data_IF_780566375701
#
_entry.id   IF_780566375701
#
_cell.length_a   1.000
_cell.length_b   1.000
_cell.length_c   1.000
_cell.angle_alpha   90.00
_cell.angle_beta   90.00
_cell.angle_gamma   90.00
#
_symmetry.space_group_name_H-M   'P 1'
#
loop_
_entity.id
_entity.type
_entity.pdbx_description
1 polymer ?
#
# COMPACT_ATOMS: atom_id res chain seq x y z
N UNK A 1 6.37 -4.84 -11.78
CA UNK A 1 6.25 -5.08 -10.15
C UNK A 1 7.67 -5.68 -9.77
N UNK A 2 7.86 -5.26 -8.72
CA UNK A 2 8.79 -5.99 -8.11
C UNK A 2 8.89 -6.70 -6.87
N UNK A 3 9.01 -8.57 -7.17
CA UNK A 3 9.17 -9.10 -6.24
C UNK A 3 9.84 -10.19 -5.75
N UNK A 4 10.14 -10.44 -4.66
CA UNK A 4 10.99 -10.81 -3.63
C UNK A 4 10.50 -12.32 -3.77
N UNK A 5 11.36 -13.60 -3.46
CA UNK A 5 10.70 -14.98 -3.68
C UNK A 5 12.09 -15.18 -2.49
N UNK A 6 11.77 -16.19 -1.31
CA UNK A 6 12.71 -16.46 -0.30
C UNK A 6 12.50 -18.12 -0.27
N UNK A 7 13.33 -18.98 -0.39
CA UNK A 7 13.28 -19.86 0.66
C UNK A 7 14.83 -20.75 0.06
N UNK A 8 15.28 -21.72 1.54
CA UNK A 8 15.77 -22.26 1.16
C UNK A 8 16.17 -23.98 0.39
N UNK A 9 14.93 -24.01 0.06
CA UNK A 9 14.76 -25.37 -1.05
C UNK A 9 14.86 -24.80 -2.33
N UNK A 10 16.08 -24.96 -3.11
CA UNK A 10 16.05 -24.74 -4.68
C UNK A 10 14.59 -25.08 -5.29
N UNK A 11 13.78 -26.26 -5.27
CA UNK A 11 12.83 -26.60 -6.16
C UNK A 11 11.67 -25.68 -5.85
N UNK A 12 11.38 -25.11 -4.74
CA UNK A 12 10.39 -24.39 -4.48
C UNK A 12 10.60 -22.84 -5.09
N UNK A 13 12.46 -22.44 -4.88
CA UNK A 13 12.41 -21.09 -5.78
C UNK A 13 12.40 -21.34 -7.39
N UNK A 14 12.62 -22.25 -7.71
CA UNK A 14 12.77 -22.35 -8.99
C UNK A 14 11.09 -22.09 -9.24
N UNK A 15 10.16 -22.90 -8.85
CA UNK A 15 8.67 -23.27 -9.14
C UNK A 15 8.08 -21.87 -9.21
N UNK A 16 8.02 -21.22 -8.04
CA UNK A 16 7.46 -20.03 -7.59
C UNK A 16 8.22 -19.36 -8.71
N UNK A 17 9.51 -19.09 -8.86
CA UNK A 17 10.04 -18.14 -10.20
C UNK A 17 9.53 -18.42 -11.56
N UNK A 18 9.09 -19.64 -11.86
CA UNK A 18 7.99 -20.07 -13.27
C UNK A 18 7.11 -19.73 -12.96
N UNK A 19 6.37 -19.71 -12.25
CA UNK A 19 4.86 -19.11 -11.87
C UNK A 19 4.94 -17.71 -11.82
N UNK A 20 5.78 -17.03 -11.07
CA UNK A 20 5.66 -15.87 -11.41
C UNK A 20 5.74 -15.57 -12.92
N UNK A 21 7.02 -15.98 -13.96
CA UNK A 21 7.35 -15.47 -15.28
C UNK A 21 6.28 -15.93 -16.34
N UNK A 22 5.71 -16.90 -15.61
CA UNK A 22 3.89 -17.73 -16.49
C UNK A 22 2.65 -16.38 -16.07
N UNK A 23 2.77 -16.17 -15.28
CA UNK A 23 1.88 -14.95 -15.00
C UNK A 23 1.74 -13.70 -15.61
N UNK A 24 3.21 -13.39 -15.32
CA UNK A 24 3.74 -11.70 -15.91
C UNK A 24 5.34 -11.83 -16.18
N UNK A 25 5.13 -11.51 -17.31
CA UNK A 25 6.53 -11.43 -17.54
C UNK A 25 7.00 -10.28 -17.84
N UNK A 26 6.22 -9.40 -17.14
CA UNK A 26 6.89 -7.79 -16.97
C UNK A 26 7.51 -8.17 -15.47
N UNK A 27 7.49 -8.86 -14.42
CA UNK A 27 7.58 -9.06 -12.84
C UNK A 27 9.18 -8.92 -13.09
N UNK A 28 10.18 -7.96 -11.94
CA UNK A 28 11.28 -8.02 -11.89
C UNK A 28 11.24 -8.70 -10.70
N UNK A 29 11.51 -9.86 -10.77
CA UNK A 29 11.66 -11.22 -9.77
C UNK A 29 13.25 -10.82 -9.00
N UNK A 30 13.85 -11.43 -8.06
CA UNK A 30 14.93 -11.44 -7.64
C UNK A 30 14.70 -12.97 -5.86
N UNK A 31 15.53 -13.31 -6.31
CA UNK A 31 15.61 -14.64 -5.76
C UNK A 31 16.46 -14.77 -4.20
N UNK A 32 16.28 -15.29 -3.58
CA UNK A 32 17.00 -15.60 -2.15
C UNK A 32 16.63 -16.86 -1.25
N UNK A 33 18.13 -17.50 -1.24
CA UNK A 33 17.64 -19.03 -0.77
C UNK A 33 17.81 -18.64 1.22
N UNK A 34 18.03 -17.82 1.52
CA UNK A 34 18.13 -17.16 2.76
C UNK A 34 16.99 -16.20 3.50
N UNK A 35 16.81 -16.26 4.43
CA UNK A 35 16.20 -14.83 4.96
C UNK A 35 16.55 -13.60 5.50
N UNK A 36 17.94 -13.96 5.93
CA UNK A 36 19.02 -12.65 6.16
C UNK A 36 19.13 -11.77 4.86
N UNK A 37 19.58 -12.95 3.96
CA UNK A 37 19.60 -11.86 2.64
C UNK A 37 18.61 -11.26 2.27
N UNK A 38 17.51 -11.57 2.13
CA UNK A 38 15.91 -10.94 1.73
C UNK A 38 16.05 -9.52 2.88
N UNK A 39 16.32 -9.74 3.76
CA UNK A 39 16.20 -8.72 4.62
C UNK A 39 17.04 -7.62 4.33
N UNK A 40 18.69 -7.83 4.54
CA UNK A 40 19.13 -7.07 3.93
C UNK A 40 19.13 -6.61 2.00
N UNK A 41 18.47 -6.87 1.62
CA UNK A 41 18.10 -6.25 0.23
C UNK A 41 16.86 -5.63 0.48
N UNK A 42 16.18 -5.86 1.41
CA UNK A 42 15.11 -4.70 1.70
C UNK A 42 15.12 -3.49 2.24
N UNK A 43 16.78 -3.28 2.83
CA UNK A 43 17.16 -2.19 3.04
C UNK A 43 17.29 -0.88 1.83
N UNK A 44 17.38 -1.83 0.76
CA UNK A 44 18.51 -1.07 -0.67
C UNK A 44 16.97 -1.12 -1.70
N UNK A 45 16.51 -1.99 -1.81
CA UNK A 45 15.10 -2.27 -2.99
C UNK A 45 13.69 -2.52 -2.09
N UNK A 46 13.22 -1.18 -2.72
CA UNK A 46 11.42 -1.95 -2.55
C UNK A 46 10.98 -3.19 -3.27
N UNK A 47 10.37 -4.18 -2.39
CA UNK A 47 9.53 -5.00 -3.33
C UNK A 47 8.42 -4.77 -3.09
N UNK A 48 7.13 -4.97 -4.14
CA UNK A 48 6.16 -5.18 -3.78
C UNK A 48 5.11 -6.19 -3.13
N UNK A 49 5.47 -7.32 -3.73
CA UNK A 49 5.37 -8.74 -3.17
C UNK A 49 6.61 -9.27 -2.70
N UNK A 50 6.43 -10.05 -1.35
CA UNK A 50 7.62 -11.12 -1.09
C UNK A 50 6.97 -12.60 -0.81
N UNK A 51 7.46 -13.43 -2.03
CA UNK A 51 6.53 -14.58 -1.17
C UNK A 51 7.83 -15.52 -0.35
N UNK A 52 7.34 -15.51 0.83
CA UNK A 52 8.64 -16.28 1.85
C UNK A 52 8.40 -17.26 2.52
N UNK A 53 9.27 -18.25 2.65
CA UNK A 53 8.93 -19.36 3.11
C UNK A 53 9.28 -19.16 4.52
N UNK A 54 8.05 -20.17 5.49
CA UNK A 54 8.40 -20.19 7.20
C UNK A 54 9.31 -21.30 7.51
N UNK A 55 9.55 -21.86 7.05
CA UNK A 55 10.24 -23.73 7.75
C UNK A 55 11.67 -23.11 7.08
N UNK A 56 12.22 -21.93 7.31
CA UNK A 56 14.08 -22.03 7.03
C UNK A 56 14.51 -21.62 7.67
N UNK A 57 16.12 -22.17 7.74
CA UNK A 57 17.04 -21.82 9.02
C UNK A 57 16.80 -20.56 9.70
N UNK A 58 16.82 -20.34 10.88
CA UNK A 58 17.48 -19.38 11.78
C UNK A 58 17.88 -18.02 11.41
N UNK A 59 17.67 -16.72 11.63
CA UNK A 59 16.08 -16.56 11.25
C UNK A 59 15.00 -17.01 10.38
N UNK A 60 13.97 -17.70 10.68
CA UNK A 60 12.90 -18.29 10.04
C UNK A 60 12.15 -16.98 9.59
N UNK A 61 11.69 -17.08 8.22
CA UNK A 61 10.55 -16.49 7.60
C UNK A 61 9.69 -15.56 8.28
N UNK A 62 9.11 -16.38 9.35
CA UNK A 62 8.38 -15.58 10.42
C UNK A 62 8.79 -14.27 11.10
N UNK A 63 10.31 -15.01 11.68
CA UNK A 63 10.89 -13.97 12.06
C UNK A 63 11.20 -12.56 11.59
N UNK A 64 11.71 -12.99 10.35
CA UNK A 64 12.31 -11.95 9.11
C UNK A 64 10.71 -10.83 9.06
N UNK A 65 9.70 -12.07 8.55
CA UNK A 65 8.54 -10.95 8.21
C UNK A 65 8.24 -9.90 9.76
N UNK A 66 7.99 -10.35 11.03
CA UNK A 66 7.70 -9.80 11.85
C UNK A 66 8.99 -8.33 11.77
N UNK A 67 10.06 -8.40 11.52
CA UNK A 67 10.98 -7.65 11.51
C UNK A 67 11.14 -6.46 10.83
N UNK A 68 10.73 -6.89 9.06
CA UNK A 68 10.09 -6.14 8.10
C UNK A 68 9.35 -5.11 8.75
N UNK A 69 8.13 -6.31 9.33
CA UNK A 69 7.01 -5.20 9.41
C UNK A 69 7.36 -4.11 10.65
N UNK A 70 7.97 -4.20 11.85
CA UNK A 70 8.32 -3.65 12.79
C UNK A 70 9.22 -1.96 12.02
N UNK A 71 10.07 -2.57 11.01
CA UNK A 71 10.60 -1.35 10.22
C UNK A 71 9.80 -0.52 9.35
N UNK A 72 8.72 -1.08 9.27
CA UNK A 72 7.27 -0.36 8.56
C UNK A 72 7.54 -0.66 6.67
N UNK A 73 8.05 -1.37 6.39
CA UNK A 73 8.69 -2.05 4.99
C UNK A 73 7.06 -2.44 4.61
N UNK A 74 7.12 -1.97 3.12
CA UNK A 74 5.43 -1.88 3.11
C UNK A 74 4.88 -2.97 1.72
N UNK A 75 5.89 -3.98 1.55
CA UNK A 75 5.63 -5.25 0.56
C UNK A 75 4.26 -5.89 1.17
N UNK A 76 3.65 -6.85 0.63
CA UNK A 76 2.57 -7.45 0.79
C UNK A 76 3.21 -8.77 1.03
N UNK A 77 3.31 -9.40 2.18
CA UNK A 77 3.93 -10.59 2.39
C UNK A 77 3.21 -11.89 2.19
N UNK A 78 3.38 -12.88 1.32
CA UNK A 78 2.61 -14.18 1.21
C UNK A 78 3.38 -15.15 1.23
N UNK A 79 3.20 -15.56 2.58
CA UNK A 79 3.85 -16.82 3.42
C UNK A 79 3.53 -18.32 2.31
N UNK A 80 5.09 -19.03 2.23
CA UNK A 80 4.99 -20.19 1.62
C UNK A 80 5.46 -21.20 3.05
N UNK A 81 4.29 -22.30 2.51
CA UNK A 81 4.32 -23.14 3.82
C UNK A 81 3.86 -24.69 3.75
N UNK A 82 4.19 -25.36 4.25
CA UNK A 82 3.88 -26.72 4.45
C UNK A 82 2.91 -27.04 5.95
N UNK A 83 2.81 -26.15 7.09
CA UNK A 83 2.18 -25.89 7.72
C UNK A 83 1.16 -24.95 8.09
N UNK A 84 -0.03 -25.58 8.82
CA UNK A 84 -1.28 -24.75 8.90
C UNK A 84 -0.96 -23.90 10.36
N UNK A 85 -0.37 -24.46 10.49
CA UNK A 85 -0.55 -23.67 12.14
C UNK A 85 0.40 -22.14 12.47
N UNK A 86 0.99 -22.00 11.95
CA UNK A 86 1.72 -20.68 11.46
C UNK A 86 0.85 -20.00 10.67
N UNK A 87 -0.31 -19.89 9.89
CA UNK A 87 -1.67 -19.31 9.82
C UNK A 87 -1.73 -18.48 10.59
N UNK A 88 -2.23 -19.25 11.84
CA UNK A 88 -2.92 -18.73 12.77
C UNK A 88 -1.70 -17.98 13.79
N UNK A 89 -0.80 -18.21 13.70
CA UNK A 89 0.42 -17.09 14.62
C UNK A 89 0.76 -16.12 13.60
N UNK A 90 0.68 -16.04 12.31
CA UNK A 90 0.56 -15.04 11.46
C UNK A 90 -0.29 -14.15 11.12
N UNK A 91 -1.39 -13.64 11.91
CA UNK A 91 -2.29 -12.71 11.71
C UNK A 91 -1.85 -11.78 12.29
N UNK A 92 -2.17 -10.65 11.12
CA UNK A 92 -1.56 -9.12 11.21
C UNK A 92 0.00 -9.22 11.27
N UNK A 93 1.25 -10.29 10.37
CA UNK A 93 2.39 -10.31 9.76
C UNK A 93 2.08 -10.23 8.41
N UNK A 94 1.17 -11.12 7.54
CA UNK A 94 0.91 -11.72 6.00
C UNK A 94 -0.27 -11.12 5.52
N UNK A 95 -0.05 -10.67 4.50
CA UNK A 95 -0.92 -10.58 3.38
C UNK A 95 -1.84 -11.67 3.06
N UNK A 96 -1.45 -13.21 2.97
CA UNK A 96 -1.86 -14.70 2.66
C UNK A 96 -1.00 -15.44 2.98
N UNK A 97 -1.26 -16.87 2.62
CA UNK A 97 -0.80 -17.70 2.55
C UNK A 97 -0.62 -19.01 1.62
N UNK A 98 0.08 -19.56 1.41
CA UNK A 98 0.00 -20.48 0.08
C UNK A 98 0.95 -21.66 0.62
N UNK A 99 -0.23 -22.55 0.73
CA UNK A 99 0.13 -24.44 1.46
C UNK A 99 0.89 -24.54 0.05
N UNK A 100 2.30 -25.51 0.96
CA UNK A 100 2.64 -26.77 0.47
C UNK A 100 2.31 -27.94 -0.38
N UNK A 101 2.26 -28.41 -1.02
CA UNK A 101 2.39 -28.05 -2.54
C UNK A 101 1.73 -26.93 -3.39
N UNK A 102 2.10 -26.00 -3.75
CA UNK A 102 1.42 -24.42 -4.30
C UNK A 102 1.49 -25.11 -5.86
N UNK A 103 0.00 -24.69 -5.64
CA UNK A 103 -1.02 -25.34 -7.21
C UNK A 103 -1.19 -24.03 -8.04
N UNK A 104 -0.83 -23.88 -8.85
CA UNK A 104 -0.45 -22.71 -10.10
C UNK A 104 -1.93 -21.89 -9.79
N UNK A 105 -2.73 -22.30 -9.93
CA UNK A 105 -4.10 -21.63 -9.99
C UNK A 105 -4.19 -20.99 -8.75
N UNK A 106 -3.66 -21.61 -7.47
CA UNK A 106 -3.99 -20.60 -6.49
C UNK A 106 -2.99 -19.98 -5.94
N UNK A 107 -1.97 -19.73 -6.36
CA UNK A 107 -0.95 -19.07 -7.15
C UNK A 107 -1.05 -18.04 -7.50
N UNK A 108 -1.81 -18.03 -8.93
CA UNK A 108 -2.86 -16.55 -9.63
C UNK A 108 -3.54 -15.93 -8.77
N UNK A 109 -4.40 -16.73 -7.74
CA UNK A 109 -5.20 -15.99 -7.08
C UNK A 109 -4.72 -15.26 -6.31
N UNK A 110 -3.99 -15.40 -5.54
CA UNK A 110 -3.68 -15.00 -4.70
C UNK A 110 -2.38 -13.91 -4.96
N UNK A 111 -1.53 -13.99 -6.08
CA UNK A 111 -1.35 -13.01 -6.32
C UNK A 111 -1.79 -11.79 -7.27
N UNK A 112 -2.73 -12.14 -8.07
CA UNK A 112 -3.80 -11.09 -8.07
C UNK A 112 -4.94 -10.44 -7.36
N UNK A 113 -5.13 -11.05 -6.47
CA UNK A 113 -5.45 -10.34 -5.03
C UNK A 113 -4.58 -9.34 -4.38
N UNK A 114 -3.26 -9.84 -4.48
CA UNK A 114 -2.07 -8.74 -4.22
C UNK A 114 -2.16 -7.54 -4.90
N UNK A 115 -2.06 -7.41 -6.29
CA UNK A 115 -1.96 -6.93 -7.30
C UNK A 115 -3.12 -5.87 -7.41
N UNK A 116 -4.51 -6.03 -7.46
CA UNK A 116 -5.48 -5.59 -6.37
C UNK A 116 -5.30 -4.76 -5.75
N UNK A 117 -4.70 -5.32 -4.93
CA UNK A 117 -4.49 -4.56 -3.31
C UNK A 117 -3.78 -2.88 -3.85
N UNK A 118 -2.20 -3.10 -4.62
CA UNK A 118 -1.18 -2.42 -5.08
C UNK A 118 -1.87 -1.37 -5.65
N UNK A 119 -2.55 -2.29 -6.63
CA UNK A 119 -2.80 -1.24 -7.48
C UNK A 119 -3.98 0.17 -6.75
N UNK A 120 -4.94 -0.70 -6.20
CA UNK A 120 -5.66 0.27 -5.52
C UNK A 120 -5.03 1.44 -4.17
N UNK A 121 -3.89 1.06 -4.34
CA UNK A 121 -2.76 2.14 -3.82
C UNK A 121 -2.76 3.03 -4.43
N UNK A 122 -2.85 3.24 -5.90
CA UNK A 122 -2.06 4.43 -6.39
C UNK A 122 -3.16 4.55 -7.45
N UNK A 123 -3.50 5.83 -7.91
CA UNK A 123 -4.00 6.55 -8.61
C UNK A 123 -3.36 7.43 -9.69
N UNK A 124 -4.09 7.25 -10.59
CA UNK A 124 -3.74 7.63 -12.15
C UNK A 124 -4.13 9.29 -12.18
N UNK A 125 -3.60 10.36 -12.68
CA UNK A 125 -3.73 11.70 -12.35
C UNK A 125 -2.88 12.07 -14.03
N UNK A 126 -4.31 12.36 -14.84
CA UNK A 126 -4.05 12.82 -15.69
C UNK A 126 -4.03 14.59 -16.54
N UNK A 127 -2.84 14.77 -16.84
CA UNK A 127 -2.37 16.41 -16.91
C UNK A 127 -2.77 17.06 -18.34
N UNK A 128 -2.13 17.80 -19.06
CA UNK A 128 -2.02 18.11 -20.19
C UNK A 128 -1.09 17.33 -21.10
N UNK A 129 -0.48 16.79 -21.35
CA UNK A 129 0.70 16.26 -21.60
C UNK A 129 1.26 14.96 -21.26
N UNK A 130 0.60 14.44 -20.04
CA UNK A 130 1.71 13.31 -19.78
C UNK A 130 0.53 12.60 -18.20
N UNK A 131 0.69 11.28 -17.71
CA UNK A 131 -0.62 11.01 -17.00
C UNK A 131 0.70 10.71 -15.91
N UNK A 132 0.29 11.07 -14.20
CA UNK A 132 1.12 10.49 -13.35
C UNK A 132 0.66 9.78 -12.38
N UNK A 133 1.30 8.67 -12.21
CA UNK A 133 1.16 7.25 -11.52
C UNK A 133 1.24 7.86 -9.55
N UNK A 134 0.39 7.86 -9.15
CA UNK A 134 0.61 8.57 -7.46
C UNK A 134 0.34 7.79 -6.66
N UNK A 135 0.97 7.34 -6.00
CA UNK A 135 0.59 6.51 -4.59
C UNK A 135 -0.72 7.11 -3.41
N UNK A 136 -1.80 7.01 -3.41
CA UNK A 136 -2.92 7.15 -2.97
C UNK A 136 -2.32 7.87 -1.51
N UNK A 137 -1.54 6.99 -0.26
CA UNK A 137 -1.02 6.98 0.48
C UNK A 137 -0.21 7.93 0.91
N UNK A 138 0.58 9.18 -0.42
CA UNK A 138 1.62 10.35 -0.33
C UNK A 138 0.75 11.25 -0.50
N UNK A 139 -0.63 11.52 -1.14
CA UNK A 139 -1.36 12.70 -1.11
C UNK A 139 -1.92 13.19 0.40
N UNK A 140 -1.69 14.21 0.30
CA UNK A 140 -1.92 15.33 1.55
C UNK A 140 -3.22 15.86 1.32
N UNK A 141 -3.54 16.49 0.86
CA UNK A 141 -5.04 17.16 0.23
C UNK A 141 -5.07 17.22 -1.33
N UNK A 142 -6.23 17.16 -1.41
CA UNK A 142 -6.97 18.01 -2.98
C UNK A 142 -7.23 19.10 -2.87
N UNK A 143 -7.24 20.32 -3.73
CA UNK A 143 -7.54 21.20 -4.15
C UNK A 143 -8.17 21.48 -5.56
N UNK A 144 -9.68 22.42 -5.46
CA UNK A 144 -10.18 22.12 -6.58
C UNK A 144 -9.91 23.71 -7.30
N UNK A 145 -8.82 23.83 -7.71
CA UNK A 145 -9.01 25.32 -8.34
C UNK A 145 -9.35 25.60 -9.57
N UNK A 146 -10.38 26.24 -10.25
CA UNK A 146 -10.83 26.60 -11.62
C UNK A 146 -11.25 25.19 -11.94
N UNK A 147 -10.95 24.73 -13.18
CA UNK A 147 -11.14 23.73 -14.05
C UNK A 147 -10.47 22.35 -13.53
N UNK A 148 -9.56 22.78 -12.68
CA UNK A 148 -7.87 21.91 -12.12
C UNK A 148 -8.49 21.32 -11.14
N UNK A 149 -7.93 20.12 -10.45
CA UNK A 149 -7.64 19.58 -9.42
C UNK A 149 -6.25 19.83 -8.96
N UNK A 150 -5.52 20.15 -8.02
CA UNK A 150 -4.26 20.09 -7.34
C UNK A 150 -4.20 19.36 -6.71
N UNK A 151 -2.96 18.02 -6.63
CA UNK A 151 -3.03 17.22 -5.61
C UNK A 151 -2.04 17.47 -4.99
N UNK A 152 -1.52 17.70 -3.47
CA UNK A 152 -0.66 18.24 -2.50
C UNK A 152 0.13 16.84 -2.30
N UNK A 153 1.18 16.80 -2.50
CA UNK A 153 2.03 15.41 -2.09
C UNK A 153 2.66 15.93 -0.51
N UNK A 154 3.11 14.59 0.00
CA UNK A 154 4.10 14.97 1.41
C UNK A 154 5.17 15.50 1.05
N UNK A 155 5.88 15.48 0.20
CA UNK A 155 7.17 15.69 -0.70
C UNK A 155 7.36 16.95 -1.21
N UNK A 156 6.18 17.97 -0.68
CA UNK A 156 5.89 19.48 -1.37
C UNK A 156 5.98 19.58 -2.73
N UNK A 157 5.49 18.60 -3.23
CA UNK A 157 5.12 18.68 -4.70
C UNK A 157 3.93 18.65 -4.84
N UNK A 158 3.16 19.36 -6.26
CA UNK A 158 2.02 19.56 -6.57
C UNK A 158 2.01 19.17 -7.83
N UNK A 159 1.06 17.98 -8.15
CA UNK A 159 0.56 17.27 -9.19
C UNK A 159 -0.79 18.18 -9.96
N UNK A 160 -1.04 18.22 -11.04
CA UNK A 160 -2.42 19.06 -11.36
C UNK A 160 -3.11 18.08 -12.77
N UNK A 161 -3.67 17.37 -12.36
CA UNK A 161 -4.92 16.71 -13.08
C UNK A 161 -6.48 17.45 -13.56
N UNK A 162 -7.27 17.25 -14.44
CA UNK A 162 -8.19 17.21 -14.73
C UNK A 162 -9.07 16.67 -14.51
N UNK A 163 -10.78 17.06 -14.56
CA UNK A 163 -11.89 15.96 -13.45
C UNK A 163 -12.25 17.21 -12.12
N UNK A 164 -13.10 16.33 -11.69
CA UNK A 164 -13.69 16.91 -10.50
C UNK A 164 -13.27 16.16 -9.51
N UNK A 165 -13.42 16.71 -8.01
CA UNK A 165 -12.41 15.87 -6.24
C UNK A 165 -13.33 14.79 -6.00
N UNK A 166 -14.73 15.38 -6.71
CA UNK A 166 -15.81 13.74 -6.35
C UNK A 166 -15.48 12.86 -7.62
N UNK A 167 -14.97 12.49 -8.72
CA UNK A 167 -14.28 11.92 -9.66
C UNK A 167 -12.93 11.11 -9.13
N UNK A 168 -12.22 12.21 -8.90
CA UNK A 168 -10.93 11.05 -7.94
C UNK A 168 -11.35 10.41 -6.47
N UNK A 169 -12.25 11.26 -5.48
CA UNK A 169 -12.70 10.45 -4.30
C UNK A 169 -13.24 9.14 -4.73
N UNK A 170 -14.25 8.73 -5.67
CA UNK A 170 -14.38 7.84 -5.79
C UNK A 170 -13.34 6.45 -6.64
N UNK A 171 -12.96 7.28 -7.45
CA UNK A 171 -11.48 6.37 -7.81
C UNK A 171 -10.42 5.67 -6.53
N UNK A 172 -10.40 6.96 -6.08
CA UNK A 172 -9.36 6.63 -4.25
C UNK A 172 -10.07 5.11 -3.85
N UNK A 173 -11.67 5.36 -3.61
CA UNK A 173 -12.34 4.29 -2.94
C UNK A 173 -11.82 4.32 -1.57
N UNK A 174 -11.02 5.42 -0.67
CA UNK A 174 -10.82 5.32 0.64
C UNK A 174 -11.27 5.92 1.74
N UNK A 175 -11.35 5.20 2.90
CA UNK A 175 -12.15 5.72 4.14
C UNK A 175 -10.95 7.24 4.99
N UNK A 176 -9.86 7.04 4.24
CA UNK A 176 -8.68 8.30 5.05
C UNK A 176 -9.01 9.55 4.38
N UNK A 177 -10.04 9.71 3.39
CA UNK A 177 -10.23 11.31 2.74
C UNK A 177 -11.51 11.63 3.52
N UNK A 178 -11.33 12.74 3.61
CA UNK A 178 -13.08 13.46 4.13
C UNK A 178 -12.98 14.98 3.64
N UNK A 179 -14.27 15.19 2.89
CA UNK A 179 -14.40 16.51 2.24
C UNK A 179 -14.32 17.66 3.32
N UNK A 180 -13.69 18.80 4.02
CA UNK A 180 -13.60 19.59 4.37
C UNK A 180 -14.17 21.48 4.25
N UNK A 181 -14.18 21.41 3.07
CA UNK A 181 -14.31 22.47 1.86
C UNK A 181 -15.42 22.02 0.58
N UNK A 182 -15.80 22.91 -0.24
CA UNK A 182 -16.33 22.52 -1.24
C UNK A 182 -14.84 22.42 -2.39
N UNK A 183 -14.09 23.21 -1.84
CA UNK A 183 -12.74 22.98 -2.89
C UNK A 183 -11.67 22.57 -2.28
N UNK A 184 -12.30 21.76 -0.78
CA UNK A 184 -10.92 20.99 -0.18
C UNK A 184 -11.09 19.55 0.13
N UNK A 185 -10.72 18.55 -0.15
CA UNK A 185 -10.68 16.96 0.38
C UNK A 185 -9.46 16.78 1.29
N UNK A 186 -9.44 16.65 2.40
CA UNK A 186 -8.12 16.06 2.98
C UNK A 186 -8.07 14.74 3.39
N UNK A 187 -6.08 14.05 3.21
CA UNK A 187 -6.29 12.65 3.92
C UNK A 187 -5.93 12.72 5.25
N UNK A 188 -6.91 12.25 6.30
CA UNK A 188 -7.01 12.33 7.59
C UNK A 188 -5.87 11.75 8.46
N UNK A 189 -4.99 10.91 7.74
CA UNK A 189 -3.35 10.68 8.20
C UNK A 189 -2.61 11.75 8.18
N UNK A 190 -2.71 12.48 7.31
CA UNK A 190 -1.86 13.93 7.38
C UNK A 190 -2.49 15.32 8.69
N UNK A 191 -3.58 14.86 9.41
CA UNK A 191 -3.90 15.87 10.11
C UNK A 191 -2.96 16.07 11.41
N UNK A 192 -2.71 17.11 12.09
CA UNK A 192 -1.95 17.61 13.15
C UNK A 192 -2.67 18.06 13.60
N UNK A 193 -3.74 18.86 14.02
CA UNK A 193 -4.55 19.30 14.92
C UNK A 193 -5.82 20.37 13.97
N UNK A 194 -7.01 20.24 14.94
CA UNK A 194 -8.14 20.51 14.46
C UNK A 194 -8.64 21.81 15.43
N UNK A 195 -9.24 22.40 14.86
CA UNK A 195 -10.28 23.90 15.77
C UNK A 195 -11.40 23.85 15.47
N UNK A 196 -12.33 24.61 15.33
CA UNK A 196 -13.76 24.13 15.35
C UNK A 196 -13.79 24.89 13.68
N UNK A 197 -12.97 25.40 13.15
CA UNK A 197 -13.03 26.49 11.61
C UNK A 197 -12.10 25.97 10.75
N UNK A 198 -11.13 25.38 11.15
CA UNK A 198 -9.55 25.06 10.53
C UNK A 198 -9.09 23.78 11.07
N UNK A 199 -8.63 23.26 9.60
CA UNK A 199 -7.68 21.71 10.09
C UNK A 199 -6.20 22.29 10.01
N UNK A 200 -4.79 21.76 10.84
CA UNK A 200 -3.82 22.00 10.95
C UNK A 200 -3.01 20.70 9.96
N UNK A 201 -2.24 20.78 9.23
CA UNK A 201 -1.66 19.67 8.61
C UNK A 201 -0.56 19.63 9.06
N UNK A 202 0.29 18.22 9.21
CA UNK A 202 1.39 17.87 9.46
C UNK A 202 2.53 18.74 9.26
N UNK A 203 2.54 19.34 7.63
CA UNK A 203 3.43 19.86 6.79
C UNK A 203 3.04 21.94 7.67
N UNK A 204 2.68 21.92 8.46
CA UNK A 204 2.10 23.44 8.66
C UNK A 204 1.03 24.03 8.20
N UNK A 205 0.54 23.79 6.95
CA UNK A 205 -1.03 24.08 5.95
C UNK A 205 -1.98 24.23 7.15
N UNK A 206 -2.74 25.58 7.36
CA UNK A 206 -3.98 25.34 7.86
C UNK A 206 -5.41 25.65 6.71
N UNK A 207 -5.90 24.66 6.82
CA UNK A 207 -7.40 24.55 5.71
C UNK A 207 -8.21 25.08 5.98
N UNK A 208 -9.33 25.94 5.64
CA UNK A 208 -10.68 26.44 6.35
C UNK A 208 -11.61 24.95 6.19
N UNK A 209 -12.81 24.72 7.46
CA UNK A 209 -13.98 23.73 7.51
C UNK A 209 -14.93 24.66 7.18
N UNK A 210 -15.64 24.21 6.03
CA UNK A 210 -17.35 24.78 5.25
C UNK A 210 -17.85 24.39 6.48
N UNK A 211 -18.83 25.51 6.41
CA UNK A 211 -20.07 25.12 7.16
C UNK A 211 -20.86 23.79 7.18
N UNK A 212 -20.87 23.59 5.57
CA UNK A 212 -21.93 22.60 5.24
C UNK A 212 -21.16 21.23 5.45
N UNK A 213 -20.04 21.16 5.83
CA UNK A 213 -18.95 20.56 5.75
C UNK A 213 -18.55 19.90 7.21
N UNK A 214 -18.88 20.54 7.90
CA UNK A 214 -17.86 20.62 9.48
C UNK A 214 -18.81 19.23 10.30
N UNK A 215 -20.17 19.20 10.38
CA UNK A 215 -20.61 17.67 10.99
C UNK A 215 -20.04 16.52 10.45
N UNK A 216 -19.83 16.46 9.26
CA UNK A 216 -20.06 15.46 8.50
C UNK A 216 -18.19 15.30 8.64
N UNK A 217 -17.72 15.97 8.62
CA UNK A 217 -16.29 15.92 8.73
C UNK A 217 -15.66 15.46 10.42
N UNK A 218 -15.94 15.87 11.00
CA UNK A 218 -16.34 15.86 12.49
C UNK A 218 -16.16 14.11 13.10
N UNK A 219 -17.70 14.13 12.80
CA UNK A 219 -17.95 12.84 12.45
C UNK A 219 -16.83 11.38 11.93
N UNK A 220 -16.32 11.50 10.51
CA UNK A 220 -15.78 10.78 9.64
C UNK A 220 -14.61 10.86 10.84
N UNK A 221 -13.70 11.82 10.95
CA UNK A 221 -12.72 12.05 12.26
C UNK A 221 -12.69 10.92 13.05
N UNK A 222 -13.98 11.03 13.66
CA UNK A 222 -14.17 10.22 15.20
C UNK A 222 -14.24 9.12 14.92
N UNK A 223 -14.76 8.42 14.03
CA UNK A 223 -14.81 6.96 13.34
C UNK A 223 -13.37 6.40 12.84
N UNK A 224 -12.02 7.59 12.20
CA UNK A 224 -11.33 7.65 11.55
C UNK A 224 -10.02 7.28 12.51
N UNK A 225 -10.13 8.27 13.65
CA UNK A 225 -9.41 7.37 14.70
C UNK A 225 -9.57 6.13 15.78
N UNK A 226 -11.09 6.06 15.73
CA UNK A 226 -11.36 4.94 16.71
C UNK A 226 -11.22 3.18 15.52
N UNK A 227 -10.55 3.59 14.39
CA UNK A 227 -10.17 2.45 13.38
C UNK A 227 -8.63 1.91 13.24
N UNK A 228 -8.00 3.00 14.57
CA UNK A 228 -6.68 3.12 14.87
C UNK A 228 -6.39 2.14 16.47
#
# INVERSE_FOLDING_TARGET
MNIAICDDYIQDLQLLQEYCEMYNSGYTITTFSSAHKLYHACKTVNYDIILLDIEMDSPNGYEIAKKLKSDNYKALIIFTTNSLDYAIRGYGVAFRYLPKPISYKYFCETIKSAENLIIQKHIEITGNNHTNIVSIGKIVYFESFKHNIIFHLENNENIVGYGTLLEYIDKINSQSFVFIHKSYCINMKYISSTTTNTVILKNGISLPIGRSKKDNFFNELQKYIRSY
#
